data_IF_835246379946
#
_entry.id   IF_835246379946
#
_cell.length_a   1.000
_cell.length_b   1.000
_cell.length_c   1.000
_cell.angle_alpha   90.00
_cell.angle_beta   90.00
_cell.angle_gamma   90.00
#
_symmetry.space_group_name_H-M   'P 1'
#
loop_
_entity.id
_entity.type
_entity.pdbx_description
1 polymer ?
#
# COMPACT_ATOMS: atom_id res chain seq x y z
N UNK A 1 36.95 -0.31 32.73
CA UNK A 1 36.56 0.80 32.66
C UNK A 1 35.89 0.24 31.33
N UNK A 2 34.36 0.36 31.01
CA UNK A 2 33.17 0.51 32.11
C UNK A 2 32.66 2.19 31.83
N UNK A 3 31.62 1.81 30.95
CA UNK A 3 30.44 2.61 30.99
C UNK A 3 29.55 2.28 30.18
N UNK A 4 28.57 1.08 30.19
CA UNK A 4 27.41 0.87 29.65
C UNK A 4 26.49 2.15 29.83
N UNK A 5 25.88 2.75 28.35
CA UNK A 5 24.82 3.54 28.15
C UNK A 5 23.61 2.31 28.33
N UNK A 6 22.85 1.86 29.46
CA UNK A 6 21.27 1.73 29.49
C UNK A 6 20.78 2.76 29.28
N UNK A 7 20.26 2.85 27.78
CA UNK A 7 19.03 3.48 28.54
C UNK A 7 17.39 2.90 28.66
N UNK A 8 17.08 3.08 29.74
CA UNK A 8 16.13 2.58 30.27
C UNK A 8 15.00 3.04 29.89
N UNK A 9 13.83 2.72 28.87
CA UNK A 9 12.66 3.08 28.34
C UNK A 9 11.47 3.21 29.63
N UNK A 10 11.82 4.46 30.46
CA UNK A 10 10.66 4.24 31.41
C UNK A 10 9.19 3.98 30.37
N UNK A 11 8.02 3.06 30.82
CA UNK A 11 6.87 3.53 30.69
C UNK A 11 5.74 4.56 31.35
N UNK A 12 5.66 5.59 31.02
CA UNK A 12 5.12 6.27 31.39
C UNK A 12 3.62 6.14 31.35
N UNK A 13 2.62 6.30 32.55
CA UNK A 13 1.14 5.78 32.89
C UNK A 13 0.18 6.01 31.70
N UNK A 14 -0.97 5.17 31.10
CA UNK A 14 -2.24 4.88 30.33
C UNK A 14 -2.72 6.26 31.44
N UNK A 15 -2.98 7.62 30.42
CA UNK A 15 -4.16 8.30 30.90
C UNK A 15 -5.28 8.16 30.15
N UNK A 16 -6.23 7.31 30.79
CA UNK A 16 -7.86 7.58 30.04
C UNK A 16 -8.03 9.09 30.26
N UNK A 17 -8.53 9.44 29.00
CA UNK A 17 -10.02 9.91 28.84
C UNK A 17 -10.08 9.84 27.75
N UNK A 18 -11.46 9.94 27.08
CA UNK A 18 -12.40 9.71 25.89
C UNK A 18 -13.21 11.61 25.71
N UNK A 19 -12.82 11.84 24.75
CA UNK A 19 -13.05 12.58 23.33
C UNK A 19 -13.05 12.76 22.15
N UNK A 20 -13.21 12.57 20.87
CA UNK A 20 -12.75 12.97 19.37
C UNK A 20 -12.35 14.38 19.41
N UNK A 21 -11.32 14.55 20.20
CA UNK A 21 -10.94 15.89 19.49
C UNK A 21 -9.73 15.67 18.42
N UNK A 22 -10.14 15.84 17.12
CA UNK A 22 -8.77 15.67 16.19
C UNK A 22 -7.95 16.93 16.03
N UNK A 23 -6.63 16.60 16.79
CA UNK A 23 -5.69 17.47 16.90
C UNK A 23 -5.10 17.96 15.79
N UNK A 24 -5.54 19.19 15.03
CA UNK A 24 -4.78 19.62 13.60
C UNK A 24 -3.46 20.70 14.34
N UNK A 25 -2.61 20.14 13.97
CA UNK A 25 -1.29 20.63 14.22
C UNK A 25 -0.92 21.10 13.39
N UNK A 26 -1.31 22.68 13.34
CA UNK A 26 -0.51 23.63 12.49
C UNK A 26 0.93 24.13 12.79
N UNK A 27 1.53 24.05 11.79
CA UNK A 27 2.84 24.11 12.00
C UNK A 27 2.94 25.71 12.03
N UNK A 28 2.53 26.25 13.04
CA UNK A 28 2.94 28.03 13.11
C UNK A 28 3.49 27.72 14.77
N UNK A 29 2.64 26.61 15.01
CA UNK A 29 3.29 26.67 16.90
C UNK A 29 4.00 25.69 17.21
N UNK A 30 5.07 25.03 16.62
CA UNK A 30 6.46 24.64 17.08
C UNK A 30 6.85 26.19 17.31
N UNK A 31 7.57 26.45 18.28
CA UNK A 31 9.17 26.94 18.96
C UNK A 31 10.23 25.71 18.77
N UNK A 32 10.17 25.61 16.85
CA UNK A 32 11.71 25.16 16.80
C UNK A 32 12.96 25.50 17.45
N UNK A 33 13.76 24.65 18.17
CA UNK A 33 14.70 24.87 18.55
C UNK A 33 15.85 25.70 17.91
N UNK A 34 16.46 26.52 17.99
CA UNK A 34 17.33 26.98 17.16
C UNK A 34 18.31 26.63 15.90
N UNK A 35 18.92 25.19 16.78
CA UNK A 35 19.56 24.32 16.14
C UNK A 35 18.96 23.58 15.00
N UNK A 36 17.79 23.76 14.69
CA UNK A 36 16.89 23.17 13.02
C UNK A 36 16.57 24.39 12.26
N UNK A 37 17.02 26.10 12.95
CA UNK A 37 16.71 27.10 12.30
C UNK A 37 17.51 27.53 11.06
N UNK A 38 18.92 27.21 10.94
CA UNK A 38 19.47 27.16 9.52
C UNK A 38 20.33 25.87 9.22
N UNK A 39 19.41 25.61 8.35
CA UNK A 39 19.98 25.70 7.09
C UNK A 39 19.77 26.18 6.40
N UNK A 40 19.93 26.70 5.54
CA UNK A 40 19.46 27.37 4.18
C UNK A 40 19.73 26.47 2.95
N UNK A 41 19.68 26.23 2.23
CA UNK A 41 20.13 25.20 1.27
C UNK A 41 20.41 26.74 0.11
N UNK A 42 21.74 26.74 -0.18
CA UNK A 42 22.07 27.56 -1.59
C UNK A 42 21.38 27.63 -2.34
N UNK A 43 20.93 28.29 -2.97
CA UNK A 43 19.59 28.44 -4.21
C UNK A 43 20.62 27.94 -5.50
N UNK A 44 22.13 27.65 -5.43
CA UNK A 44 22.59 26.62 -6.49
C UNK A 44 22.61 25.44 -6.34
N UNK A 45 22.56 25.01 -5.28
CA UNK A 45 22.25 23.91 -4.69
C UNK A 45 20.37 23.28 -4.87
N UNK A 46 19.47 23.94 -5.10
CA UNK A 46 18.10 24.01 -5.15
C UNK A 46 17.74 23.94 -6.78
N UNK A 47 18.76 25.00 -7.61
CA UNK A 47 19.03 24.62 -8.72
C UNK A 47 19.09 23.64 -9.22
N UNK A 48 20.41 22.76 -8.94
CA UNK A 48 20.67 20.96 -9.20
C UNK A 48 20.06 20.10 -9.28
N UNK A 49 18.99 20.36 -8.14
CA UNK A 49 18.40 19.10 -7.45
C UNK A 49 17.08 19.64 -8.17
N UNK A 50 16.46 20.76 -8.79
CA UNK A 50 15.30 21.01 -9.77
C UNK A 50 15.45 20.53 -10.88
N UNK A 51 16.82 20.31 -11.49
CA UNK A 51 17.26 19.96 -12.88
C UNK A 51 17.32 21.09 -13.33
N UNK A 52 18.45 21.41 -14.07
CA UNK A 52 18.60 22.34 -15.00
C UNK A 52 17.87 22.18 -16.45
N UNK A 53 16.72 22.75 -16.46
CA UNK A 53 16.21 23.61 -17.85
C UNK A 53 15.94 24.85 -17.31
N UNK A 54 16.86 26.11 -18.53
CA UNK A 54 16.05 27.15 -18.32
C UNK A 54 15.10 27.16 -19.02
N UNK A 55 14.08 26.71 -18.38
CA UNK A 55 12.44 27.40 -18.67
C UNK A 55 12.38 28.59 -17.32
N UNK A 56 11.91 29.39 -18.27
CA UNK A 56 12.07 30.81 -17.41
C UNK A 56 10.95 30.87 -16.22
N UNK A 57 11.50 31.13 -15.20
CA UNK A 57 10.75 31.29 -14.53
C UNK A 57 9.06 32.32 -14.40
N UNK A 58 9.07 32.80 -15.31
CA UNK A 58 7.57 33.14 -16.51
C UNK A 58 6.93 31.89 -16.91
N UNK A 59 7.65 31.41 -17.08
CA UNK A 59 7.18 29.69 -18.08
C UNK A 59 6.23 28.88 -16.89
N UNK A 60 7.21 28.94 -15.77
CA UNK A 60 6.77 28.19 -14.84
C UNK A 60 5.50 28.70 -14.04
N UNK A 61 5.85 30.10 -13.98
CA UNK A 61 4.23 30.72 -13.65
C UNK A 61 2.98 30.29 -14.54
N UNK A 62 2.94 30.53 -16.01
CA UNK A 62 2.60 30.83 -16.19
C UNK A 62 1.56 29.51 -16.58
N UNK A 63 2.56 28.21 -16.69
CA UNK A 63 2.52 26.91 -16.03
C UNK A 63 1.29 26.40 -15.45
N UNK A 64 1.80 27.22 -14.07
CA UNK A 64 1.17 26.82 -12.76
C UNK A 64 -0.19 27.43 -12.78
N UNK A 65 -0.57 28.70 -13.29
CA UNK A 65 -1.40 29.79 -13.50
C UNK A 65 -3.01 29.22 -14.68
N UNK A 66 -1.86 28.04 -15.48
CA UNK A 66 -2.73 27.44 -16.22
C UNK A 66 -3.23 25.89 -16.05
N UNK A 67 -2.59 25.09 -14.89
CA UNK A 67 -2.46 23.51 -13.94
C UNK A 67 -3.97 24.42 -12.93
N UNK A 68 -3.67 25.45 -12.69
CA UNK A 68 -4.76 26.15 -11.16
C UNK A 68 -5.81 26.09 -11.96
N UNK A 69 -6.38 27.27 -13.03
CA UNK A 69 -7.56 26.97 -13.93
C UNK A 69 -8.29 25.16 -14.60
N UNK A 70 -7.29 24.67 -15.11
CA UNK A 70 -7.21 23.66 -15.23
C UNK A 70 -8.04 22.73 -13.99
N UNK A 71 -6.92 22.87 -13.17
CA UNK A 71 -7.98 21.86 -11.81
C UNK A 71 -9.05 22.88 -11.50
N UNK A 72 -9.36 23.86 -11.40
CA UNK A 72 -10.58 24.79 -11.23
C UNK A 72 -11.91 23.99 -11.98
N UNK A 73 -11.76 24.24 -13.24
CA UNK A 73 -12.35 23.69 -13.77
C UNK A 73 -13.06 22.09 -13.88
N UNK A 74 -12.03 21.03 -13.32
CA UNK A 74 -11.76 19.86 -13.25
C UNK A 74 -12.53 19.98 -12.27
N UNK A 75 -12.80 20.42 -11.19
CA UNK A 75 -13.48 20.43 -9.81
C UNK A 75 -14.87 21.15 -10.08
N UNK A 76 -14.96 22.07 -11.00
CA UNK A 76 -16.27 22.32 -11.14
C UNK A 76 -17.56 21.06 -11.87
N UNK A 77 -16.42 20.29 -13.12
CA UNK A 77 -16.94 19.47 -13.45
C UNK A 77 -17.17 18.16 -12.71
N UNK A 78 -16.89 17.75 -12.23
CA UNK A 78 -16.82 17.04 -10.87
C UNK A 78 -18.38 17.41 -10.06
N UNK A 79 -18.20 18.45 -9.14
CA UNK A 79 -19.44 19.17 -8.73
C UNK A 79 -20.45 19.06 -9.32
N UNK A 80 -20.78 19.49 -10.91
CA UNK A 80 -21.58 19.03 -11.93
C UNK A 80 -21.69 17.97 -12.19
N UNK A 81 -21.32 16.77 -12.26
CA UNK A 81 -21.28 15.31 -11.85
C UNK A 81 -21.63 14.73 -10.87
N UNK A 82 -21.33 14.83 -9.76
CA UNK A 82 -22.12 14.78 -8.61
C UNK A 82 -23.42 15.39 -8.23
N UNK A 83 -23.76 16.36 -8.67
CA UNK A 83 -25.11 16.95 -8.72
C UNK A 83 -25.92 16.68 -9.48
N UNK A 84 -25.15 15.75 -10.75
CA UNK A 84 -26.00 15.38 -11.83
C UNK A 84 -26.07 13.92 -11.37
N UNK A 85 -25.14 13.27 -10.93
CA UNK A 85 -25.44 11.75 -10.33
C UNK A 85 -26.57 11.85 -9.08
N UNK A 86 -26.50 13.02 -8.52
CA UNK A 86 -27.61 13.18 -7.12
C UNK A 86 -28.73 13.45 -7.56
N UNK A 87 -28.69 14.17 -8.98
CA UNK A 87 -30.28 14.22 -9.60
C UNK A 87 -30.72 13.13 -10.36
N UNK A 88 -29.81 11.76 -10.93
CA UNK A 88 -30.09 11.23 -11.86
C UNK A 88 -30.57 9.99 -10.31
N UNK A 89 -29.97 9.59 -8.87
CA UNK A 89 -30.01 9.24 -8.03
C UNK A 89 -31.64 9.33 -7.31
N UNK A 90 -31.75 10.88 -7.18
CA UNK A 90 -33.49 10.93 -6.95
C UNK A 90 -34.55 10.99 -8.04
N UNK A 91 -33.97 10.75 -9.07
CA UNK A 91 -35.18 10.67 -10.58
C UNK A 91 -34.68 9.21 -10.34
N UNK A 92 -33.85 8.97 -10.70
CA UNK A 92 -33.63 6.91 -10.86
C UNK A 92 -32.73 6.44 -10.53
N UNK A 93 -33.24 5.22 -9.41
CA UNK A 93 -31.96 4.32 -9.11
C UNK A 93 -32.72 5.11 -7.39
N UNK A 94 -33.23 4.83 -6.54
CA UNK A 94 -33.92 2.92 -5.85
C UNK A 94 -32.84 2.21 -5.96
N UNK A 95 -31.47 2.74 -5.57
CA UNK A 95 -30.34 1.59 -5.13
C UNK A 95 -31.00 0.35 -4.86
N UNK A 96 -31.26 -0.72 -5.30
CA UNK A 96 -31.78 -1.72 -4.43
C UNK A 96 -30.92 -1.51 -3.07
N UNK A 97 -31.35 -1.40 -2.18
CA UNK A 97 -30.25 -1.23 -0.80
C UNK A 97 -30.92 -2.80 -0.31
N UNK A 98 -29.58 -3.67 -0.93
CA UNK A 98 -28.87 -5.07 -0.33
C UNK A 98 -29.34 -5.21 1.05
N UNK A 99 -29.91 -3.96 2.01
CA UNK A 99 -30.58 -3.77 3.11
C UNK A 99 -31.96 -3.81 3.10
N UNK A 100 -32.78 -4.42 3.19
CA UNK A 100 -34.09 -4.27 3.58
C UNK A 100 -34.97 -3.27 2.97
N UNK A 101 -36.06 -4.66 1.99
CA UNK A 101 -37.53 -4.76 2.53
C UNK A 101 -37.78 -6.05 1.43
N UNK A 102 -38.11 -7.14 1.74
CA UNK A 102 -38.93 -7.62 1.29
C UNK A 102 -38.90 -9.16 1.70
N UNK A 103 -39.29 -9.49 2.86
CA UNK A 103 -39.48 -10.89 3.45
C UNK A 103 -38.46 -11.37 4.67
N UNK A 104 -38.21 -10.07 5.42
CA UNK A 104 -37.78 -10.18 6.85
C UNK A 104 -38.83 -10.90 7.57
N UNK A 105 -39.28 -11.77 7.68
CA UNK A 105 -40.12 -12.75 9.06
C UNK A 105 -39.12 -11.88 10.06
N UNK A 106 -39.06 -11.02 11.02
CA UNK A 106 -38.59 -10.62 11.88
C UNK A 106 -37.62 -11.70 12.77
N UNK A 107 -36.11 -11.76 12.55
CA UNK A 107 -35.31 -12.04 13.14
C UNK A 107 -34.51 -11.57 14.09
N UNK A 108 -34.37 -12.00 15.05
CA UNK A 108 -33.37 -11.73 16.12
C UNK A 108 -32.62 -11.10 15.70
N UNK A 109 -31.72 -10.55 16.80
CA UNK A 109 -30.36 -9.36 16.41
C UNK A 109 -29.47 -10.96 16.55
N UNK A 110 -29.74 -11.89 17.16
CA UNK A 110 -29.05 -13.03 17.19
C UNK A 110 -28.70 -13.71 15.97
N UNK A 111 -29.71 -13.57 15.19
CA UNK A 111 -29.60 -14.76 14.19
C UNK A 111 -29.35 -14.39 13.03
N UNK A 112 -29.63 -13.17 12.70
CA UNK A 112 -28.41 -11.85 11.79
C UNK A 112 -26.69 -12.32 12.21
N UNK A 113 -26.58 -11.93 13.58
CA UNK A 113 -24.90 -12.12 14.03
C UNK A 113 -24.24 -13.64 13.24
N UNK A 114 -25.28 -15.01 13.62
CA UNK A 114 -25.37 -16.38 13.04
C UNK A 114 -25.35 -16.31 11.82
N UNK A 115 -26.36 -15.61 10.63
CA UNK A 115 -26.15 -15.27 8.95
C UNK A 115 -24.57 -15.22 8.83
N UNK A 116 -24.28 -13.74 9.25
CA UNK A 116 -22.81 -13.06 8.94
C UNK A 116 -22.31 -13.48 9.46
N UNK A 117 -21.89 -14.81 10.81
CA UNK A 117 -20.63 -15.53 11.41
C UNK A 117 -20.53 -16.60 10.32
N UNK A 118 -21.94 -17.33 9.69
CA UNK A 118 -21.93 -18.64 8.98
C UNK A 118 -21.35 -18.01 7.53
N UNK A 119 -21.72 -16.46 7.13
CA UNK A 119 -21.17 -16.15 5.27
C UNK A 119 -19.63 -16.14 5.69
N UNK A 120 -19.59 -15.13 6.71
CA UNK A 120 -17.79 -14.92 7.37
C UNK A 120 -16.60 -16.44 7.41
N UNK A 121 -17.58 -17.43 7.71
CA UNK A 121 -16.77 -18.86 7.96
C UNK A 121 -16.90 -19.27 6.43
N UNK A 122 -17.91 -19.63 5.51
CA UNK A 122 -18.02 -19.54 4.45
C UNK A 122 -17.14 -19.22 3.30
N UNK A 123 -16.42 -18.02 3.68
CA UNK A 123 -16.02 -17.16 2.96
C UNK A 123 -14.37 -17.52 3.44
N UNK A 124 -14.24 -17.25 4.68
CA UNK A 124 -12.90 -17.71 5.08
C UNK A 124 -12.52 -19.47 4.48
N UNK A 125 -12.84 -20.00 4.85
CA UNK A 125 -12.91 -21.63 3.98
C UNK A 125 -13.16 -21.55 2.19
N UNK A 126 -13.63 -20.36 1.67
CA UNK A 126 -13.23 -20.36 0.48
C UNK A 126 -12.12 -19.92 -0.02
N UNK A 127 -11.59 -19.04 0.50
CA UNK A 127 -9.73 -18.19 0.82
C UNK A 127 -9.46 -18.99 0.91
N UNK A 128 -9.94 -19.75 2.02
CA UNK A 128 -8.30 -21.00 2.49
C UNK A 128 -8.25 -22.37 1.60
N UNK A 129 -9.65 -22.43 1.10
CA UNK A 129 -9.44 -23.70 0.10
C UNK A 129 -8.81 -22.82 -1.21
N UNK A 130 -8.98 -21.33 -1.75
CA UNK A 130 -8.53 -21.60 -3.30
C UNK A 130 -6.93 -21.01 -2.96
N UNK A 131 -6.04 -20.71 -1.61
CA UNK A 131 -5.22 -19.89 -1.57
C UNK A 131 -3.99 -20.35 -0.44
N UNK A 132 -4.84 -21.55 0.12
CA UNK A 132 -3.70 -22.40 1.40
C UNK A 132 -3.98 -23.69 1.20
N UNK A 133 -4.91 -24.35 0.27
CA UNK A 133 -5.19 -25.34 0.28
C UNK A 133 -4.00 -26.32 -1.33
N UNK A 134 -3.47 -25.45 -2.04
CA UNK A 134 -2.11 -25.48 -2.74
C UNK A 134 -0.81 -25.20 -2.27
N UNK A 135 -0.06 -26.11 -1.25
CA UNK A 135 1.12 -25.87 -0.99
C UNK A 135 2.25 -26.34 -2.27
N UNK A 136 2.71 -24.85 -2.48
CA UNK A 136 3.82 -25.22 -3.84
C UNK A 136 4.89 -25.99 -2.97
N UNK A 137 5.15 -26.89 -3.93
CA UNK A 137 6.90 -27.67 -3.74
C UNK A 137 7.30 -26.85 -4.20
N UNK A 138 8.90 -26.51 -3.59
CA UNK A 138 10.10 -25.80 -3.87
C UNK A 138 10.66 -26.04 -5.36
N UNK A 139 10.39 -26.00 -6.17
CA UNK A 139 10.62 -26.38 -7.69
C UNK A 139 11.98 -26.27 -7.60
N UNK A 140 13.03 -25.36 -7.26
CA UNK A 140 14.14 -25.00 -7.35
C UNK A 140 15.20 -25.78 -6.30
N UNK A 141 14.47 -26.55 -5.72
CA UNK A 141 15.19 -27.09 -4.64
C UNK A 141 16.55 -28.00 -4.85
N UNK A 142 16.29 -28.49 -6.08
CA UNK A 142 17.34 -29.51 -6.43
C UNK A 142 19.19 -28.20 -7.30
N UNK A 143 18.68 -27.15 -7.76
CA UNK A 143 19.34 -26.25 -7.77
C UNK A 143 20.14 -25.70 -6.49
N UNK A 144 19.37 -25.25 -5.46
CA UNK A 144 19.52 -24.44 -4.68
C UNK A 144 20.58 -25.36 -3.63
N UNK A 145 20.36 -27.23 -3.84
CA UNK A 145 21.50 -27.97 -3.36
C UNK A 145 22.99 -28.19 -4.07
N UNK A 146 22.52 -27.45 -5.15
CA UNK A 146 23.60 -27.61 -6.13
C UNK A 146 24.71 -26.16 -5.81
N UNK A 147 23.85 -24.46 -5.84
CA UNK A 147 24.72 -24.13 -4.94
C UNK A 147 25.14 -24.53 -3.81
N UNK A 148 24.47 -24.70 -3.07
CA UNK A 148 25.11 -25.06 -1.42
C UNK A 148 26.63 -25.97 -1.84
N UNK A 149 26.46 -26.89 -2.26
CA UNK A 149 27.53 -28.21 -3.01
C UNK A 149 28.44 -27.31 -3.38
N UNK A 150 28.21 -25.97 -4.08
CA UNK A 150 29.17 -25.67 -4.98
C UNK A 150 30.40 -24.72 -4.13
N UNK A 151 29.41 -24.17 -3.10
CA UNK A 151 30.17 -23.23 -2.02
C UNK A 151 30.32 -23.76 -0.74
N UNK A 152 30.35 -24.85 -0.69
CA UNK A 152 31.06 -25.93 0.37
C UNK A 152 32.11 -26.23 -0.09
N UNK A 153 32.38 -26.88 -1.46
CA UNK A 153 33.84 -26.98 -2.09
C UNK A 153 34.45 -25.48 -2.04
N UNK A 154 34.22 -24.35 -2.41
CA UNK A 154 34.85 -23.24 -2.71
C UNK A 154 34.50 -22.00 -1.74
N UNK A 155 34.39 -22.57 -0.56
CA UNK A 155 34.00 -21.23 0.56
C UNK A 155 34.67 -19.74 0.64
N UNK A 156 36.23 -19.53 -0.12
CA UNK A 156 36.23 -18.06 -0.92
C UNK A 156 36.04 -17.88 -1.88
N UNK A 157 35.30 -18.48 -2.94
CA UNK A 157 36.01 -18.51 -4.40
C UNK A 157 34.28 -18.81 -5.18
N UNK A 158 33.26 -17.84 -3.99
CA UNK A 158 31.93 -17.92 -4.53
C UNK A 158 31.56 -17.36 -5.75
N UNK A 159 32.61 -16.54 -6.91
CA UNK A 159 32.14 -16.57 -8.32
C UNK A 159 32.59 -17.86 -8.80
N UNK A 160 32.70 -18.99 -8.64
CA UNK A 160 32.91 -20.34 -8.88
C UNK A 160 31.34 -20.61 -9.35
N UNK A 161 31.01 -20.26 -8.68
CA UNK A 161 29.34 -21.03 -8.28
C UNK A 161 28.55 -20.17 -9.23
N UNK A 162 29.01 -18.84 -9.87
CA UNK A 162 27.98 -17.92 -10.13
C UNK A 162 26.75 -18.70 -11.44
N UNK A 163 27.57 -19.55 -12.15
CA UNK A 163 26.58 -20.19 -13.32
C UNK A 163 25.02 -20.68 -12.68
N UNK A 164 25.52 -21.21 -11.25
CA UNK A 164 23.98 -22.16 -10.42
C UNK A 164 23.46 -20.90 -10.31
N UNK A 165 23.57 -19.94 -9.69
CA UNK A 165 22.58 -19.05 -9.49
C UNK A 165 22.07 -18.36 -10.32
N UNK A 166 22.57 -18.14 -12.09
CA UNK A 166 22.07 -17.71 -13.32
C UNK A 166 20.91 -18.94 -13.67
N UNK A 167 21.11 -20.41 -13.76
CA UNK A 167 20.27 -21.72 -13.60
C UNK A 167 19.12 -21.43 -12.87
N UNK A 168 19.52 -21.19 -11.25
CA UNK A 168 18.30 -20.68 -10.61
C UNK A 168 17.53 -19.41 -10.33
N UNK A 169 17.75 -18.24 -10.70
CA UNK A 169 16.90 -17.32 -11.39
C UNK A 169 15.81 -17.62 -12.63
N UNK A 170 16.79 -18.02 -13.29
CA UNK A 170 15.52 -18.93 -14.76
C UNK A 170 14.67 -19.70 -13.94
N UNK A 171 14.65 -20.58 -13.19
CA UNK A 171 13.92 -21.63 -12.47
C UNK A 171 12.45 -20.87 -11.85
N UNK A 172 13.00 -19.89 -10.80
CA UNK A 172 11.90 -18.92 -10.43
C UNK A 172 11.53 -18.83 -11.34
N UNK A 173 11.74 -17.70 -12.43
CA UNK A 173 11.17 -16.96 -13.16
C UNK A 173 10.43 -17.83 -13.76
N UNK A 174 10.39 -19.13 -14.28
CA UNK A 174 9.39 -20.11 -15.16
C UNK A 174 8.64 -20.42 -13.86
N UNK A 175 9.15 -20.79 -12.72
CA UNK A 175 8.27 -21.20 -12.15
C UNK A 175 6.69 -20.10 -11.85
N UNK A 176 7.66 -19.06 -11.23
CA UNK A 176 6.40 -17.79 -11.30
C UNK A 176 5.85 -17.66 -12.62
N UNK A 177 5.95 -17.68 -13.57
CA UNK A 177 5.47 -17.78 -14.81
C UNK A 177 4.22 -18.70 -14.89
N UNK A 178 4.74 -19.75 -14.50
CA UNK A 178 3.48 -21.23 -14.05
C UNK A 178 2.58 -20.55 -13.68
N UNK A 179 3.07 -20.15 -11.95
CA UNK A 179 2.00 -20.29 -10.99
C UNK A 179 1.16 -18.99 -11.48
N UNK A 180 1.34 -17.85 -11.93
CA UNK A 180 0.99 -16.45 -12.27
C UNK A 180 -0.61 -17.26 -14.04
N UNK A 181 0.12 -18.48 -14.59
CA UNK A 181 -0.75 -19.56 -15.71
C UNK A 181 -1.68 -19.84 -14.70
N UNK A 182 -1.21 -20.70 -13.66
CA UNK A 182 -2.49 -21.63 -12.99
C UNK A 182 -3.41 -20.70 -12.34
N UNK A 183 -2.84 -19.53 -11.88
CA UNK A 183 -4.23 -18.92 -11.16
C UNK A 183 -5.38 -18.18 -12.08
N UNK A 184 -5.19 -17.81 -12.99
CA UNK A 184 -5.47 -17.42 -14.15
C UNK A 184 -5.64 -17.70 -15.55
N UNK A 185 -6.36 -19.20 -15.24
CA UNK A 185 -6.95 -20.25 -16.21
C UNK A 185 -7.76 -19.10 -17.49
N UNK A 186 -7.48 -19.08 -18.69
CA UNK A 186 -8.05 -17.88 -19.52
C UNK A 186 -9.39 -18.79 -20.09
N UNK A 187 -10.36 -18.23 -19.65
CA UNK A 187 -11.76 -18.79 -20.05
C UNK A 187 -11.82 -18.52 -21.80
N UNK A 188 -11.74 -20.28 -21.71
CA UNK A 188 -12.08 -20.49 -23.67
C UNK A 188 -13.55 -20.82 -23.47
#
# INVERSE_FOLDING_TARGET
MGIEHSVVRERRPRSKNEENDVLIIQRSDLDLPEAYRAVELSDQVLRRINGAKDEKFEDFQQKFAKLEEENSELLQKLKEKEENKQKYVDSSIKIPSILNKENEVSLSTEEIIDKNQKKFDEMATRVEKVFFSKQYTNACSDIEKSITDCLAVNPQRVLLCQHFLDIYKDCIAQHKSKLIQDQFPQEK
#
